data_IF_810267757941
#
_entry.id   IF_810267757941
#
_cell.length_a   1.000
_cell.length_b   1.000
_cell.length_c   1.000
_cell.angle_alpha   90.00
_cell.angle_beta   90.00
_cell.angle_gamma   90.00
#
_symmetry.space_group_name_H-M   'P 1'
#
loop_
_entity.id
_entity.type
_entity.pdbx_description
1 polymer ?
#
# COMPACT_ATOMS: atom_id res chain seq x y z
N UNK A 1 9.41 15.68 -12.99
CA UNK A 1 8.84 15.69 -13.89
C UNK A 1 8.00 14.47 -14.71
N UNK A 2 8.27 13.37 -15.34
CA UNK A 2 8.11 11.91 -15.58
C UNK A 2 7.01 11.78 -14.64
N UNK A 3 7.66 11.33 -13.46
CA UNK A 3 6.65 10.36 -12.58
C UNK A 3 5.25 11.27 -12.32
N UNK A 4 4.99 12.64 -11.83
CA UNK A 4 4.16 13.34 -12.40
C UNK A 4 2.98 13.28 -13.54
N UNK A 5 3.91 13.28 -14.44
CA UNK A 5 2.94 13.43 -15.62
C UNK A 5 2.23 11.78 -15.80
N UNK A 6 2.72 10.81 -15.71
CA UNK A 6 2.47 9.80 -16.00
C UNK A 6 1.53 9.14 -14.95
N UNK A 7 1.54 9.62 -13.58
CA UNK A 7 0.21 9.75 -12.48
C UNK A 7 -0.87 10.37 -13.36
N UNK A 8 -0.84 11.72 -13.65
CA UNK A 8 -1.49 12.26 -14.09
C UNK A 8 -2.11 11.73 -15.51
N UNK A 9 -1.17 11.19 -16.39
CA UNK A 9 -1.85 10.49 -17.45
C UNK A 9 -2.65 9.16 -17.69
N UNK A 10 -2.22 8.24 -16.88
CA UNK A 10 -2.53 7.00 -16.78
C UNK A 10 -2.85 6.70 -14.63
N UNK A 11 -2.06 7.05 -13.88
CA UNK A 11 -3.13 6.66 -13.31
C UNK A 11 -2.11 5.93 -12.23
N UNK A 12 -0.59 5.57 -12.38
CA UNK A 12 0.02 5.14 -12.21
C UNK A 12 1.91 5.38 -12.36
N UNK A 13 2.53 5.17 -12.04
CA UNK A 13 4.29 5.10 -12.54
C UNK A 13 5.07 4.10 -12.00
N UNK A 14 6.03 3.26 -12.53
CA UNK A 14 6.86 2.67 -12.33
C UNK A 14 8.53 3.15 -12.28
N UNK A 15 8.79 2.67 -11.05
CA UNK A 15 10.07 3.05 -11.18
C UNK A 15 11.00 1.84 -10.71
N UNK A 16 11.64 1.64 -11.41
CA UNK A 16 12.77 0.14 -11.75
C UNK A 16 13.67 -0.12 -10.70
N UNK A 17 14.80 1.14 -10.24
CA UNK A 17 15.69 0.67 -9.59
C UNK A 17 15.71 1.46 -8.19
N UNK A 18 14.66 1.33 -7.21
CA UNK A 18 14.34 1.57 -6.11
C UNK A 18 16.10 0.87 -4.86
N UNK A 19 16.06 -0.92 -5.35
CA UNK A 19 17.30 -1.35 -4.78
C UNK A 19 17.75 -2.27 -5.95
N UNK A 20 19.11 -2.93 -5.87
CA UNK A 20 19.40 -3.58 -6.36
C UNK A 20 19.21 -4.93 -5.85
N UNK A 21 19.24 -5.98 -7.37
CA UNK A 21 19.08 -7.13 -7.49
C UNK A 21 19.11 -7.46 -6.11
N UNK A 22 20.99 -7.62 -5.48
CA UNK A 22 21.36 -8.11 -4.37
C UNK A 22 20.71 -7.50 -3.13
N UNK A 23 20.35 -6.16 -2.90
CA UNK A 23 19.45 -5.80 -1.72
C UNK A 23 18.57 -6.43 -1.66
N UNK A 24 17.69 -6.80 -3.19
CA UNK A 24 16.26 -7.44 -2.79
C UNK A 24 16.21 -8.76 -2.49
N UNK A 25 17.47 -9.36 -2.72
CA UNK A 25 17.39 -10.74 -2.32
C UNK A 25 17.51 -10.52 -1.01
N UNK A 26 18.00 -10.01 0.00
CA UNK A 26 18.49 -9.75 1.08
C UNK A 26 17.34 -9.62 2.03
N UNK A 27 16.62 -8.64 1.25
CA UNK A 27 15.08 -7.92 1.94
C UNK A 27 13.95 -9.28 1.59
N UNK A 28 14.50 -9.79 0.53
CA UNK A 28 13.35 -10.80 0.30
C UNK A 28 13.69 -12.24 1.30
N UNK A 29 14.60 -12.57 1.35
CA UNK A 29 14.91 -13.61 2.13
C UNK A 29 15.14 -13.73 3.58
N UNK A 30 14.91 -11.95 4.55
CA UNK A 30 14.20 -12.20 5.53
C UNK A 30 12.69 -12.36 5.62
N UNK A 31 12.04 -12.40 4.60
CA UNK A 31 10.45 -12.64 4.61
C UNK A 31 10.14 -14.10 4.46
N UNK A 32 11.21 -14.66 3.68
CA UNK A 32 11.49 -15.85 3.67
C UNK A 32 12.18 -16.72 4.65
N UNK A 33 13.06 -16.45 5.17
CA UNK A 33 13.02 -16.55 7.13
C UNK A 33 12.32 -16.65 7.83
N UNK A 34 11.42 -15.63 7.51
CA UNK A 34 9.69 -15.60 8.93
C UNK A 34 8.67 -16.15 8.56
N UNK A 35 8.73 -16.53 6.93
CA UNK A 35 7.22 -17.37 6.85
C UNK A 35 7.89 -19.22 7.27
N UNK A 36 9.59 -19.30 7.16
CA UNK A 36 9.65 -20.86 7.76
C UNK A 36 9.34 -21.01 9.23
N UNK A 37 9.65 -19.83 9.83
CA UNK A 37 9.31 -20.00 11.51
C UNK A 37 7.76 -20.39 11.45
N UNK A 38 6.71 -20.34 10.30
CA UNK A 38 5.50 -21.53 11.22
C UNK A 38 5.41 -22.63 10.41
N UNK A 39 4.82 -23.34 10.68
CA UNK A 39 3.94 -24.95 10.77
C UNK A 39 3.14 -24.13 9.67
N UNK A 40 3.33 -25.32 8.50
CA UNK A 40 2.60 -25.34 7.15
C UNK A 40 1.26 -24.83 7.01
N UNK A 41 0.18 -25.88 8.75
CA UNK A 41 -1.10 -25.65 9.57
C UNK A 41 -1.49 -24.45 9.97
N UNK A 42 -0.30 -23.22 9.99
CA UNK A 42 -0.53 -22.03 10.58
C UNK A 42 0.00 -21.12 9.99
N UNK A 43 0.49 -20.88 8.86
CA UNK A 43 1.11 -20.20 7.87
C UNK A 43 -0.29 -18.86 7.66
N UNK A 44 0.38 -18.10 7.66
CA UNK A 44 -0.66 -16.83 7.44
C UNK A 44 -0.95 -16.73 6.21
N UNK A 45 -0.54 -17.17 5.24
CA UNK A 45 -0.61 -16.89 3.73
C UNK A 45 -1.63 -17.50 3.07
N UNK A 46 -3.43 -16.83 3.20
CA UNK A 46 -4.21 -17.21 2.48
C UNK A 46 -4.30 -17.98 1.16
N UNK A 47 -4.74 -18.76 0.43
CA UNK A 47 -4.49 -18.67 -1.21
C UNK A 47 -4.45 -17.41 -2.20
N UNK A 48 -5.92 -16.88 -1.58
CA UNK A 48 -6.50 -15.64 -2.59
C UNK A 48 -6.25 -13.81 -1.90
N UNK A 49 -5.47 -13.87 -0.91
CA UNK A 49 -4.98 -12.49 -0.46
C UNK A 49 -3.99 -12.27 -0.21
N UNK A 50 -2.65 -13.34 0.33
CA UNK A 50 -1.22 -12.99 0.05
C UNK A 50 -1.17 -11.52 1.34
N UNK A 51 -2.09 -10.51 1.30
CA UNK A 51 -1.61 -9.42 2.07
C UNK A 51 -1.58 -9.73 3.69
N UNK A 52 -0.81 -9.34 4.24
CA UNK A 52 -0.24 -9.67 5.66
C UNK A 52 -0.69 -8.26 6.68
N UNK A 53 -1.52 -8.07 7.34
CA UNK A 53 -1.75 -7.04 8.35
C UNK A 53 -1.79 -7.30 9.60
N UNK A 54 -1.00 -7.81 9.93
CA UNK A 54 -0.88 -8.44 11.18
C UNK A 54 0.78 -8.95 11.91
N UNK A 55 1.25 -9.71 12.97
CA UNK A 55 2.92 -9.65 13.33
C UNK A 55 3.52 -8.79 13.55
N UNK A 56 2.64 -7.74 13.06
CA UNK A 56 3.92 -6.12 13.14
C UNK A 56 4.67 -6.02 11.81
N UNK A 57 4.13 -6.92 11.01
CA UNK A 57 5.04 -7.07 9.49
C UNK A 57 5.46 -5.89 9.13
N UNK A 58 4.75 -4.44 9.22
CA UNK A 58 4.85 -3.44 8.83
C UNK A 58 6.33 -2.62 9.42
N UNK A 59 6.57 -3.39 10.61
CA UNK A 59 7.77 -3.17 11.54
C UNK A 59 9.29 -3.49 11.69
N UNK A 60 9.07 -4.93 10.61
CA UNK A 60 10.23 -5.45 10.45
C UNK A 60 11.08 -5.27 9.59
N UNK A 61 12.32 -5.07 9.87
CA UNK A 61 14.03 -4.49 9.27
C UNK A 61 13.53 -4.16 7.84
N UNK A 62 13.06 -5.10 6.85
CA UNK A 62 13.13 -5.00 5.52
C UNK A 62 11.93 -4.43 5.31
N UNK A 63 10.95 -3.96 5.73
CA UNK A 63 9.74 -3.06 5.56
C UNK A 63 10.57 -1.59 6.37
N UNK A 64 11.06 -1.40 6.83
CA UNK A 64 11.35 -0.14 7.29
C UNK A 64 12.49 0.34 6.08
N UNK A 65 13.30 -0.39 6.07
CA UNK A 65 14.18 -0.43 4.32
C UNK A 65 13.71 -0.39 3.82
N UNK A 66 12.91 -0.58 2.78
CA UNK A 66 11.94 -0.45 1.88
C UNK A 66 11.38 0.87 1.98
N UNK A 67 10.55 0.95 3.23
CA UNK A 67 9.57 2.84 3.28
C UNK A 67 10.29 3.89 3.39
N UNK A 68 11.84 3.76 3.82
CA UNK A 68 13.02 4.97 3.99
C UNK A 68 13.49 4.84 2.43
N UNK A 69 13.78 3.79 1.75
CA UNK A 69 14.28 4.00 0.51
C UNK A 69 13.13 4.44 -0.19
N UNK A 70 11.86 4.23 -0.28
CA UNK A 70 10.41 5.09 -1.08
C UNK A 70 10.54 6.58 -0.93
N UNK A 71 11.46 6.94 0.56
CA UNK A 71 10.39 8.13 0.66
C UNK A 71 11.60 9.22 -0.81
N UNK A 72 12.60 8.89 -1.21
CA UNK A 72 12.81 10.03 -2.29
C UNK A 72 11.70 9.40 -3.67
N UNK A 73 11.21 8.38 -3.72
CA UNK A 73 10.10 8.40 -4.93
C UNK A 73 8.85 9.39 -4.37
N UNK A 74 8.35 9.48 -3.01
CA UNK A 74 7.21 10.20 -2.56
C UNK A 74 7.83 11.48 -2.20
N UNK A 75 9.11 12.01 -2.09
CA UNK A 75 10.00 13.17 -2.32
C UNK A 75 9.08 14.05 -3.52
N UNK A 76 9.53 13.48 -4.60
CA UNK A 76 9.71 13.68 -6.26
C UNK A 76 7.88 14.24 -6.50
N UNK A 77 7.20 13.00 -6.11
CA UNK A 77 5.75 13.62 -6.11
C UNK A 77 4.81 14.43 -5.62
N UNK A 78 5.65 14.62 -3.99
CA UNK A 78 4.77 15.58 -3.71
C UNK A 78 5.68 17.07 -3.33
N UNK A 79 6.67 16.91 -3.94
CA UNK A 79 7.87 18.44 -3.68
C UNK A 79 8.03 18.52 -2.24
N UNK A 80 8.09 17.26 -1.36
CA UNK A 80 8.75 18.07 -0.47
C UNK A 80 9.26 17.11 0.37
N UNK A 81 10.12 17.11 1.25
CA UNK A 81 10.99 15.56 1.97
C UNK A 81 10.21 15.59 3.14
N UNK A 82 9.01 16.52 3.41
CA UNK A 82 8.73 16.62 5.18
C UNK A 82 7.32 15.49 4.61
N UNK A 83 7.29 14.10 5.02
CA UNK A 83 6.24 13.67 4.62
C UNK A 83 6.23 12.39 5.62
N UNK A 84 4.65 12.09 6.09
CA UNK A 84 4.69 11.04 6.90
C UNK A 84 3.99 10.04 6.25
N UNK A 85 4.57 8.60 6.55
CA UNK A 85 4.28 7.17 5.86
C UNK A 85 3.09 6.53 6.70
N UNK A 86 2.54 5.72 5.73
CA UNK A 86 1.70 4.32 6.21
C UNK A 86 2.91 3.23 6.89
N UNK A 87 2.62 2.68 8.34
CA UNK A 87 3.37 1.69 8.38
C UNK A 87 2.21 0.31 8.21
N UNK A 88 1.95 -0.05 6.74
CA UNK A 88 0.76 -0.96 6.18
C UNK A 88 1.69 -2.36 6.29
N UNK A 89 0.97 -3.34 5.64
CA UNK A 89 1.48 -4.24 5.34
C UNK A 89 2.27 -5.18 4.39
N UNK A 90 2.23 -6.03 4.16
CA UNK A 90 2.94 -6.59 3.18
C UNK A 90 2.48 -7.69 2.68
N UNK A 91 2.55 -8.41 1.60
CA UNK A 91 2.23 -9.42 0.31
C UNK A 91 3.17 -10.20 0.27
N UNK A 92 3.12 -11.88 0.67
CA UNK A 92 3.68 -12.90 0.61
C UNK A 92 2.91 -13.67 -0.17
N UNK A 93 2.99 -14.22 -1.40
CA UNK A 93 2.68 -15.73 -1.90
C UNK A 93 3.98 -16.58 -2.41
N UNK A 94 3.56 -17.75 -1.75
CA UNK A 94 4.27 -18.76 -3.01
C UNK A 94 4.00 -18.96 -3.93
N UNK A 95 5.13 -19.70 -4.84
CA UNK A 95 4.72 -19.63 -6.14
C UNK A 95 3.90 -21.32 -6.17
N UNK A 96 2.59 -21.16 -6.78
CA UNK A 96 1.64 -21.95 -6.97
C UNK A 96 2.06 -23.26 -7.51
N UNK A 97 1.02 -24.24 -6.38
CA UNK A 97 1.67 -25.41 -6.80
C UNK A 97 0.21 -26.16 -7.19
N UNK A 98 0.02 -27.34 -8.28
CA UNK A 98 -1.16 -27.92 -8.84
C UNK A 98 -2.60 -26.90 -8.99
N UNK A 99 -3.10 -27.23 -7.78
CA UNK A 99 -4.63 -26.50 -7.40
C UNK A 99 -4.63 -25.86 -6.87
N UNK A 100 -3.39 -25.00 -7.01
CA UNK A 100 -3.53 -23.36 -6.32
C UNK A 100 -4.08 -22.50 -6.83
N UNK A 101 -4.93 -21.44 -6.71
CA UNK A 101 -5.22 -20.63 -7.37
C UNK A 101 -4.43 -20.03 -8.43
N UNK A 102 -4.25 -19.84 -9.71
CA UNK A 102 -4.16 -19.25 -10.89
C UNK A 102 -4.77 -17.92 -11.38
N UNK A 103 -4.42 -17.43 -12.06
CA UNK A 103 -5.19 -16.36 -12.91
C UNK A 103 -6.32 -17.00 -13.70
N UNK A 104 -7.47 -16.61 -13.41
CA UNK A 104 -8.67 -16.51 -14.05
C UNK A 104 -8.67 -15.45 -15.24
N UNK A 105 -8.94 -15.57 -16.14
CA UNK A 105 -8.92 -14.36 -17.19
C UNK A 105 -10.88 -13.61 -16.81
N UNK A 106 -11.47 -14.35 -16.66
CA UNK A 106 -12.76 -13.81 -16.35
C UNK A 106 -13.09 -13.06 -14.95
N UNK A 107 -11.85 -13.39 -13.65
CA UNK A 107 -12.43 -12.77 -12.57
C UNK A 107 -10.98 -11.74 -12.50
N UNK A 108 -11.73 -10.86 -11.83
CA UNK A 108 -10.70 -9.61 -11.33
C UNK A 108 -11.90 -8.91 -9.75
N UNK A 109 -10.67 -8.33 -8.83
CA UNK A 109 -11.33 -7.85 -7.93
C UNK A 109 -11.00 -5.97 -7.39
N UNK A 110 -11.29 -5.87 -9.23
CA UNK A 110 -10.94 -4.32 -8.96
C UNK A 110 -11.93 -3.50 -7.79
N UNK A 111 -10.88 -2.89 -7.49
CA UNK A 111 -11.75 -1.84 -6.14
C UNK A 111 -11.19 -0.64 -6.06
N UNK A 112 -11.40 0.37 -5.13
CA UNK A 112 -11.44 1.72 -5.18
C UNK A 112 -11.11 1.84 -3.81
N UNK A 113 -9.91 2.54 -3.37
CA UNK A 113 -9.61 2.44 -2.16
C UNK A 113 -9.91 3.63 -1.61
N UNK A 114 -10.06 4.97 -2.59
CA UNK A 114 -10.94 6.27 -2.06
C UNK A 114 -11.81 6.55 -2.10
N UNK A 115 -12.55 6.52 -1.48
CA UNK A 115 -14.33 6.94 -0.86
C UNK A 115 -14.44 8.34 -1.62
N UNK A 116 -16.31 8.39 -1.94
CA UNK A 116 -16.76 9.73 -1.80
C UNK A 116 -16.60 10.83 -1.16
N UNK A 117 -16.01 10.67 0.02
CA UNK A 117 -15.46 11.64 0.98
C UNK A 117 -14.45 12.59 0.62
N UNK A 118 -13.38 12.12 0.18
CA UNK A 118 -12.09 12.45 -0.78
C UNK A 118 -12.41 13.27 -1.84
N UNK A 119 -12.35 14.65 -2.21
CA UNK A 119 -12.18 15.42 -3.12
C UNK A 119 -11.14 15.18 -4.16
N UNK A 120 -10.98 14.82 -5.09
CA UNK A 120 -9.37 15.18 -6.19
C UNK A 120 -8.43 14.21 -5.37
N UNK A 121 -6.61 14.45 -5.30
CA UNK A 121 -6.01 13.16 -5.30
C UNK A 121 -5.59 13.64 -3.38
N UNK A 122 -5.56 12.52 -2.36
CA UNK A 122 -5.44 12.69 -1.38
C UNK A 122 -4.79 12.20 -0.85
N UNK A 123 -4.13 10.72 -1.88
CA UNK A 123 -2.24 10.15 -1.64
C UNK A 123 -2.31 9.37 -2.75
N UNK A 124 -1.00 8.78 -2.81
CA UNK A 124 -0.18 8.31 -3.81
C UNK A 124 0.27 6.81 -2.85
N UNK A 125 -0.26 5.71 -3.27
CA UNK A 125 -0.28 4.31 -2.75
C UNK A 125 1.30 3.44 -3.57
N UNK A 126 2.01 2.91 -3.05
CA UNK A 126 3.30 2.13 -3.20
C UNK A 126 2.94 0.63 -3.23
N UNK A 127 3.92 0.11 -4.15
CA UNK A 127 4.30 -1.07 -4.31
C UNK A 127 5.87 -1.62 -4.24
N UNK A 128 6.75 -1.93 -3.14
CA UNK A 128 7.54 -2.30 -3.42
C UNK A 128 7.83 -3.78 -3.53
N UNK A 129 8.72 -3.69 -4.85
CA UNK A 129 9.08 -5.31 -5.51
C UNK A 129 9.69 -5.85 -5.28
N UNK A 130 10.64 -7.15 -4.04
CA UNK A 130 11.12 -7.53 -3.85
C UNK A 130 11.77 -8.77 -4.50
N UNK A 131 10.97 -8.95 -5.69
CA UNK A 131 11.20 -10.14 -6.53
C UNK A 131 10.52 -9.81 -7.72
N UNK A 132 10.69 -10.00 -9.27
CA UNK A 132 10.56 -9.56 -10.43
C UNK A 132 9.06 -10.00 -10.33
N UNK A 133 8.51 -8.75 -11.51
CA UNK A 133 7.01 -9.21 -11.53
C UNK A 133 6.96 -9.01 -13.04
N UNK A 134 7.07 -10.00 -13.86
CA UNK A 134 6.17 -10.05 -15.23
C UNK A 134 4.83 -9.58 -15.19
N UNK A 135 4.36 -9.77 -16.79
CA UNK A 135 2.73 -9.63 -16.90
C UNK A 135 1.72 -11.03 -16.94
N UNK A 136 2.82 -11.95 -16.60
CA UNK A 136 2.38 -13.07 -16.48
C UNK A 136 2.44 -13.80 -14.71
N UNK A 137 3.21 -12.96 -13.58
CA UNK A 137 3.48 -13.27 -12.58
C UNK A 137 2.12 -12.84 -11.38
N UNK A 138 2.60 -12.70 -10.43
CA UNK A 138 1.75 -11.93 -9.16
C UNK A 138 2.17 -10.53 -9.24
N UNK A 139 0.73 -10.19 -10.14
CA UNK A 139 1.03 -8.81 -10.85
C UNK A 139 0.36 -7.74 -9.75
N UNK A 140 0.71 -6.72 -9.73
CA UNK A 140 -0.04 -5.37 -9.64
C UNK A 140 -0.87 -5.03 -10.79
N UNK A 141 -2.48 -5.01 -11.20
CA UNK A 141 -3.61 -4.83 -12.25
C UNK A 141 -4.04 -3.61 -11.65
N UNK A 142 -4.48 -3.09 -12.89
CA UNK A 142 -4.66 -1.62 -12.55
C UNK A 142 -5.39 -1.42 -14.01
N UNK A 143 -6.62 -0.71 -13.58
CA UNK A 143 -7.38 0.51 -14.77
C UNK A 143 -6.69 1.49 -14.96
N UNK A 144 -6.34 1.38 -15.69
CA UNK A 144 -5.49 2.74 -16.15
C UNK A 144 -6.21 3.91 -16.78
N UNK A 145 -6.02 5.26 -16.22
CA UNK A 145 -7.16 6.56 -16.61
C UNK A 145 -8.03 6.20 -15.54
N UNK A 146 -8.75 5.14 -14.88
CA UNK A 146 -9.82 5.78 -13.77
C UNK A 146 -9.99 6.65 -13.26
N UNK A 147 -8.85 7.11 -12.52
CA UNK A 147 -8.19 8.30 -11.46
C UNK A 147 -9.48 9.38 -11.97
N UNK A 148 -9.14 9.87 -13.19
CA UNK A 148 -9.46 10.87 -13.68
C UNK A 148 -11.34 10.86 -14.08
N UNK A 149 -11.62 9.89 -13.96
CA UNK A 149 -13.51 9.33 -13.63
C UNK A 149 -14.03 9.30 -12.08
N UNK A 150 -13.12 9.49 -10.98
CA UNK A 150 -13.30 9.50 -9.71
C UNK A 150 -14.87 9.89 -9.24
N UNK A 151 -14.64 11.13 -9.09
CA UNK A 151 -15.47 12.42 -9.03
C UNK A 151 -16.91 11.68 -9.92
N UNK A 152 -17.22 11.51 -11.07
CA UNK A 152 -18.17 10.98 -12.03
C UNK A 152 -18.27 9.79 -11.80
N UNK A 153 -17.47 8.86 -11.43
CA UNK A 153 -17.67 7.70 -10.83
C UNK A 153 -19.24 7.62 -9.98
N UNK A 154 -18.76 8.04 -8.81
CA UNK A 154 -19.66 8.02 -7.50
C UNK A 154 -20.93 9.23 -7.78
N UNK A 155 -21.00 10.18 -8.84
CA UNK A 155 -22.46 10.59 -9.30
C UNK A 155 -22.90 9.87 -10.10
N UNK A 156 -22.43 8.95 -10.88
CA UNK A 156 -23.32 7.48 -11.20
C UNK A 156 -23.55 6.78 -10.89
N UNK A 157 -22.83 6.27 -9.58
CA UNK A 157 -23.34 5.10 -8.99
C UNK A 157 -23.34 5.54 -7.53
N UNK A 158 -24.44 6.56 -7.19
CA UNK A 158 -24.93 6.81 -5.33
C UNK A 158 -24.94 5.79 -4.48
N UNK A 159 -25.12 4.33 -4.74
CA UNK A 159 -24.52 3.33 -3.98
C UNK A 159 -23.66 2.87 -3.56
N UNK A 160 -22.29 3.02 -4.68
CA UNK A 160 -21.35 3.09 -4.08
C UNK A 160 -20.61 4.19 -3.36
N UNK A 161 -21.41 5.22 -3.72
CA UNK A 161 -21.01 6.71 -2.79
C UNK A 161 -21.82 6.24 -1.52
N UNK A 162 -22.57 5.98 -1.16
CA UNK A 162 -23.57 5.66 0.22
C UNK A 162 -22.50 4.58 0.71
N UNK A 163 -22.14 3.43 0.44
CA UNK A 163 -21.02 2.25 0.72
C UNK A 163 -19.53 3.11 1.44
N UNK A 164 -19.22 3.82 0.02
CA UNK A 164 -17.69 4.62 0.63
C UNK A 164 -17.68 5.43 1.51
N UNK A 165 -18.62 6.47 2.20
CA UNK A 165 -18.87 7.19 2.96
C UNK A 165 -18.67 6.87 4.53
N UNK A 166 -18.98 5.15 4.38
CA UNK A 166 -18.78 4.94 6.03
C UNK A 166 -16.88 3.76 5.64
N UNK A 167 -17.38 3.21 4.40
CA UNK A 167 -15.86 2.69 4.51
C UNK A 167 -15.48 2.59 3.05
N UNK A 168 -14.02 3.46 3.52
CA UNK A 168 -12.74 3.22 2.51
C UNK A 168 -12.90 2.69 1.61
N UNK A 169 -13.22 2.09 0.63
CA UNK A 169 -13.30 0.64 -0.51
C UNK A 169 -14.74 0.14 -0.80
N UNK A 170 -14.28 0.25 -2.12
CA UNK A 170 -15.57 0.02 -2.89
C UNK A 170 -15.11 -1.46 -4.10
N UNK A 171 -14.98 -2.62 -4.08
CA UNK A 171 -15.21 -3.30 -4.97
C UNK A 171 -16.27 -3.15 -6.36
N UNK A 172 -15.50 -3.29 -7.39
CA UNK A 172 -16.78 -2.81 -8.70
C UNK A 172 -17.27 -3.99 -9.09
N UNK A 173 -17.99 -4.22 -9.52
CA UNK A 173 -19.09 -5.37 -10.40
C UNK A 173 -18.96 -4.78 -11.54
N UNK A 174 -19.97 -5.65 -12.88
CA UNK A 174 -20.05 -5.86 -14.25
C UNK A 174 -19.95 -4.39 -14.60
N UNK A 175 -21.32 -3.39 -14.29
CA UNK A 175 -21.65 -2.08 -14.59
C UNK A 175 -20.97 -0.91 -14.48
N UNK A 176 -20.02 -1.42 -13.09
CA UNK A 176 -19.35 -0.23 -12.65
C UNK A 176 -17.80 -0.63 -13.67
N UNK A 177 -17.68 -1.88 -14.20
CA UNK A 177 -15.95 -1.78 -14.87
C UNK A 177 -16.57 -1.13 -16.30
N UNK A 178 -18.04 -1.79 -16.63
CA UNK A 178 -18.14 -0.97 -18.18
C UNK A 178 -18.17 0.03 -18.22
N UNK A 179 -18.24 1.01 -17.10
CA UNK A 179 -18.55 2.77 -17.06
C UNK A 179 -17.40 3.08 -17.36
N UNK A 180 -16.29 2.33 -16.92
CA UNK A 180 -14.98 2.97 -17.29
C UNK A 180 -14.28 2.47 -18.47
N UNK A 181 -14.72 1.11 -18.89
CA UNK A 181 -14.39 0.58 -20.48
C UNK A 181 -15.37 1.53 -21.14
N UNK A 182 -16.14 2.13 -21.32
CA UNK A 182 -16.62 3.17 -22.15
C UNK A 182 -16.43 4.26 -22.26
N UNK A 183 -15.41 4.77 -21.37
CA UNK A 183 -14.16 5.84 -20.97
C UNK A 183 -12.97 5.98 -21.76
N UNK A 184 -12.40 4.58 -22.12
CA UNK A 184 -11.41 4.19 -22.88
C UNK A 184 -10.68 3.82 -21.53
N UNK A 185 -10.83 3.34 -20.54
CA UNK A 185 -9.72 3.31 -19.09
C UNK A 185 -9.72 1.68 -19.58
N UNK A 186 -8.53 0.48 -19.39
CA UNK A 186 -8.48 -0.62 -19.67
C UNK A 186 -7.06 -0.64 -18.62
N UNK A 187 -7.58 -2.17 -18.06
CA UNK A 187 -7.19 -3.12 -17.35
C UNK A 187 -5.47 -3.87 -17.79
N UNK A 188 -4.54 -3.09 -16.90
CA UNK A 188 -3.20 -3.65 -17.73
C UNK A 188 -2.97 -4.26 -16.44
N UNK A 189 -2.27 -5.29 -16.72
CA UNK A 189 -1.08 -5.88 -15.09
C UNK A 189 0.30 -5.23 -15.49
N UNK A 190 1.00 -4.70 -14.31
CA UNK A 190 1.96 -3.73 -14.30
C UNK A 190 2.91 -4.78 -14.25
N UNK A 191 4.30 -4.78 -15.15
CA UNK A 191 5.11 -5.08 -14.87
C UNK A 191 6.23 -4.26 -13.87
N UNK A 192 7.00 -5.04 -12.87
CA UNK A 192 7.79 -4.40 -12.14
C UNK A 192 9.39 -4.84 -11.53
N UNK A 193 10.37 -4.27 -12.35
CA UNK A 193 11.85 -4.93 -12.37
C UNK A 193 12.17 -5.59 -10.53
N UNK A 194 12.96 -5.88 -10.48
CA UNK A 194 12.74 -6.43 -9.35
C UNK A 194 13.81 -5.40 -8.23
N UNK A 195 13.69 -5.49 -7.04
CA UNK A 195 13.73 -4.33 -6.44
C UNK A 195 13.02 -2.78 -6.80
N UNK A 196 12.00 -3.33 -7.94
CA UNK A 196 11.26 -1.56 -8.44
C UNK A 196 10.05 -1.37 -7.52
N UNK A 197 9.47 -0.19 -7.78
CA UNK A 197 8.45 0.27 -6.95
C UNK A 197 6.78 0.85 -8.05
N UNK A 198 6.40 0.25 -7.93
CA UNK A 198 4.86 0.66 -8.53
C UNK A 198 4.10 1.62 -7.85
N UNK A 199 3.96 2.65 -8.23
CA UNK A 199 3.06 3.77 -7.24
C UNK A 199 2.10 4.60 -8.09
N UNK A 200 0.71 5.06 -7.02
CA UNK A 200 -0.85 4.94 -8.34
C UNK A 200 -1.31 5.80 -7.37
N UNK A 201 -2.06 6.57 -8.05
CA UNK A 201 -3.41 7.60 -7.47
C UNK A 201 -4.04 6.73 -6.43
N UNK A 202 -4.11 6.97 -5.50
CA UNK A 202 -5.44 6.78 -4.24
C UNK A 202 -6.76 6.56 -5.36
N UNK A 203 -7.17 7.16 -5.96
CA UNK A 203 -8.51 7.07 -6.74
C UNK A 203 -8.51 6.36 -7.92
N UNK A 204 -7.13 5.40 -8.57
CA UNK A 204 -7.12 4.51 -9.24
C UNK A 204 -7.67 2.97 -8.86
N UNK A 205 -8.73 2.57 -9.68
CA UNK A 205 -8.93 1.41 -9.74
C UNK A 205 -8.09 0.26 -9.91
N UNK A 206 -7.74 -0.56 -8.89
CA UNK A 206 -6.60 -1.75 -9.29
C UNK A 206 -7.22 -2.91 -8.51
N UNK A 207 -5.98 -3.70 -8.55
CA UNK A 207 -6.18 -5.06 -7.47
C UNK A 207 -4.93 -5.94 -7.55
N UNK A 208 -4.70 -6.92 -7.40
CA UNK A 208 -3.70 -7.80 -7.38
C UNK A 208 -4.24 -9.06 -8.18
N UNK A 209 -3.01 -9.42 -9.38
CA UNK A 209 -3.79 -10.68 -9.98
C UNK A 209 -3.25 -11.67 -9.63
N UNK A 210 -3.33 -13.15 -9.79
CA UNK A 210 -2.59 -14.24 -9.30
C UNK A 210 -1.61 -14.40 -11.07
N UNK A 211 -0.48 -15.30 -10.46
CA UNK A 211 0.28 -15.64 -11.68
C UNK A 211 -0.90 -16.63 -12.89
N UNK A 212 -0.23 -16.86 -13.98
CA UNK A 212 -0.73 -17.50 -15.33
C UNK A 212 0.06 -18.97 -14.40
N UNK A 213 -0.63 -20.16 -15.30
CA UNK A 213 -0.35 -21.30 -14.96
C UNK A 213 1.21 -21.56 -16.14
N UNK A 214 0.92 -20.98 -17.05
CA UNK A 214 2.36 -21.32 -18.13
C UNK A 214 3.16 -20.10 -18.16
N UNK A 215 3.41 -19.42 -16.76
CA UNK A 215 4.41 -18.42 -16.84
C UNK A 215 5.86 -18.53 -17.02
N UNK A 216 6.54 -18.22 -17.50
CA UNK A 216 7.91 -18.28 -18.19
C UNK A 216 8.58 -18.56 -16.63
N UNK A 217 8.39 -18.52 -15.78
CA UNK A 217 9.10 -18.38 -14.75
C UNK A 217 8.09 -18.90 -13.23
N UNK A 218 7.94 -20.19 -13.47
CA UNK A 218 6.89 -20.83 -12.26
C UNK A 218 7.10 -20.54 -10.88
N UNK A 219 8.79 -20.35 -10.24
CA UNK A 219 9.31 -20.60 -8.96
C UNK A 219 9.17 -19.56 -8.69
N UNK A 220 8.41 -18.40 -9.08
CA UNK A 220 9.09 -17.17 -8.44
C UNK A 220 8.12 -16.47 -7.39
N UNK A 221 8.30 -15.97 -6.03
CA UNK A 221 7.47 -15.86 -5.42
C UNK A 221 6.82 -14.56 -5.47
N UNK A 222 5.73 -13.97 -4.79
CA UNK A 222 5.54 -12.85 -4.48
C UNK A 222 6.39 -12.03 -2.98
N UNK A 223 6.80 -11.16 -3.13
CA UNK A 223 7.46 -10.38 -2.22
C UNK A 223 7.28 -8.89 -2.19
N UNK A 224 6.19 -7.97 -1.46
CA UNK A 224 5.60 -6.76 -1.86
C UNK A 224 5.79 -5.71 0.05
N UNK A 225 6.69 -4.79 -0.48
CA UNK A 225 6.20 -4.48 1.23
C UNK A 225 5.26 -2.76 0.73
N UNK A 226 4.25 -2.72 0.77
CA UNK A 226 3.37 -1.75 1.14
C UNK A 226 3.64 -0.31 1.59
N UNK A 227 3.51 0.71 1.02
CA UNK A 227 3.70 2.16 0.94
C UNK A 227 3.10 3.25 0.87
N UNK A 228 2.82 4.09 1.60
CA UNK A 228 1.96 5.45 1.32
C UNK A 228 2.22 6.25 1.90
N UNK A 229 2.71 7.86 1.63
CA UNK A 229 3.26 8.97 1.97
C UNK A 229 2.41 10.11 1.98
N UNK A 230 2.28 11.04 2.41
CA UNK A 230 1.73 12.25 2.05
C UNK A 230 2.59 13.73 3.10
N UNK A 231 2.25 14.55 2.19
CA UNK A 231 3.06 15.77 3.27
C UNK A 231 2.62 15.53 4.52
N UNK A 232 3.44 15.71 5.28
CA UNK A 232 3.31 16.04 6.52
C UNK A 232 2.29 17.26 7.45
N UNK A 233 2.58 18.50 6.80
CA UNK A 233 1.43 19.57 7.17
C UNK A 233 0.06 19.52 6.90
N UNK A 234 -0.35 18.28 6.39
CA UNK A 234 -1.76 17.95 5.93
C UNK A 234 -2.17 17.47 7.65
N UNK A 235 -1.26 16.72 8.38
CA UNK A 235 -1.39 16.08 9.64
C UNK A 235 -1.84 17.52 10.75
N UNK A 236 -3.10 17.14 11.40
CA UNK A 236 -3.03 18.27 12.84
C UNK A 236 -2.38 17.25 13.36
N UNK A 237 -2.86 18.30 14.88
CA UNK A 237 -2.51 17.71 16.42
C UNK A 237 -2.87 16.64 16.71
N UNK A 238 -4.04 15.61 16.67
CA UNK A 238 -5.25 14.84 16.75
C UNK A 238 -4.14 13.60 15.94
N UNK A 239 -3.96 14.42 14.64
CA UNK A 239 -3.33 12.88 13.75
C UNK A 239 -2.14 12.62 14.59
N UNK A 240 -1.16 13.52 14.57
CA UNK A 240 -0.20 13.48 14.94
C UNK A 240 0.00 12.68 16.48
N UNK A 241 -0.64 12.91 17.02
CA UNK A 241 -1.25 12.17 18.62
C UNK A 241 -1.22 10.84 18.41
N UNK A 242 -2.31 10.42 17.96
CA UNK A 242 -2.77 9.36 17.28
C UNK A 242 -1.12 8.32 16.34
N UNK A 243 -0.67 9.08 15.35
CA UNK A 243 0.39 8.33 14.79
C UNK A 243 1.59 7.94 15.94
N UNK A 244 2.10 8.84 17.21
CA UNK A 244 2.98 8.91 17.85
C UNK A 244 2.67 7.11 18.44
N UNK A 245 1.55 7.15 18.88
CA UNK A 245 0.79 6.30 20.11
C UNK A 245 1.00 4.94 18.92
N UNK A 246 0.75 4.49 17.53
CA UNK A 246 0.26 4.19 16.72
C UNK A 246 1.96 3.13 16.61
N UNK A 247 2.70 4.25 16.19
CA UNK A 247 4.73 4.18 16.25
C UNK A 247 5.07 3.37 17.57
N UNK A 248 4.59 4.17 18.58
CA UNK A 248 5.00 3.53 20.28
C UNK A 248 4.50 1.72 20.87
N UNK A 249 3.53 1.77 20.23
CA UNK A 249 3.06 0.64 20.12
C UNK A 249 3.05 -0.36 19.21
N UNK A 250 3.62 -0.39 18.02
CA UNK A 250 4.14 -0.83 16.86
C UNK A 250 3.00 -1.62 16.46
N UNK A 251 1.76 -0.39 16.38
CA UNK A 251 0.59 -1.00 15.10
C UNK A 251 0.81 -0.54 13.76
N UNK A 252 0.61 -1.58 13.27
CA UNK A 252 0.50 -1.51 11.56
C UNK A 252 -1.08 -0.46 11.26
N UNK A 253 -0.49 0.75 10.41
CA UNK A 253 -1.68 1.83 9.73
C UNK A 253 -2.46 1.33 8.69
N UNK A 254 -3.10 1.76 8.27
CA UNK A 254 -3.92 1.65 6.90
C UNK A 254 -2.70 2.46 5.65
N UNK A 255 -3.00 2.41 4.73
CA UNK A 255 -2.12 3.48 3.45
C UNK A 255 -2.83 5.17 3.64
N UNK A 256 -3.73 5.46 4.64
CA UNK A 256 -3.79 6.57 4.87
C UNK A 256 -2.52 7.22 5.95
N UNK A 257 -1.64 8.46 5.51
CA UNK A 257 -0.49 8.53 5.99
C UNK A 257 -0.67 9.77 7.08
N UNK A 258 -2.19 11.19 6.12
CA UNK A 258 -1.65 11.98 7.60
C UNK A 258 -3.51 12.52 7.55
N UNK A 259 -4.01 12.13 7.06
CA UNK A 259 -5.51 12.71 7.49
C UNK A 259 -6.51 10.88 7.15
N UNK A 260 -7.52 11.10 8.11
CA UNK A 260 -8.73 9.53 8.05
C UNK A 260 -7.80 8.38 8.35
N UNK A 261 -6.98 8.38 9.79
CA UNK A 261 -6.06 7.23 10.13
C UNK A 261 -6.51 6.26 10.72
N UNK A 262 -5.82 5.42 10.31
CA UNK A 262 -6.48 3.57 10.98
C UNK A 262 -5.68 3.13 11.46
N UNK A 263 -5.98 1.92 12.37
CA UNK A 263 -5.21 0.64 12.70
C UNK A 263 -5.34 -0.13 12.13
N UNK A 264 -5.07 -1.10 11.80
CA UNK A 264 -5.49 -2.55 12.35
C UNK A 264 -5.88 -3.07 13.60
N UNK A 265 -6.16 -4.05 13.51
CA UNK A 265 -6.13 -4.45 15.04
C UNK A 265 -4.75 -5.02 15.57
N UNK A 266 -4.90 -4.68 16.53
CA UNK A 266 -3.51 -4.62 17.42
C UNK A 266 -2.88 -6.25 17.71
N UNK A 267 -1.94 -6.64 17.49
CA UNK A 267 -1.25 -7.80 17.06
C UNK A 267 -1.01 -8.36 18.73
N UNK A 268 -2.12 -9.31 19.30
CA UNK A 268 -1.65 -9.31 20.91
C UNK A 268 -0.75 -10.95 21.28
N UNK A 269 0.25 -11.43 20.48
CA UNK A 269 0.59 -12.89 20.31
C UNK A 269 0.08 -13.43 20.57
N UNK A 270 -0.07 -14.85 19.98
CA UNK A 270 -0.46 -16.26 20.05
C UNK A 270 -0.91 -16.57 21.59
N UNK A 271 -1.72 -16.07 22.19
CA UNK A 271 -1.80 -16.69 23.65
C UNK A 271 -2.21 -18.39 23.66
N UNK A 272 -2.54 -19.41 22.85
CA UNK A 272 -2.93 -20.26 22.98
C UNK A 272 -2.53 -21.18 22.01
N UNK A 273 -1.68 -21.39 21.66
CA UNK A 273 -0.86 -22.78 21.60
C UNK A 273 0.14 -22.90 21.75
N UNK A 274 1.56 -24.08 22.00
CA UNK A 274 2.18 -24.75 22.50
C UNK A 274 3.65 -24.06 21.11
N UNK A 275 3.67 -23.64 20.88
CA UNK A 275 4.63 -23.07 19.66
C UNK A 275 5.62 -22.09 20.25
N UNK A 276 6.57 -22.30 20.68
CA UNK A 276 7.37 -21.35 21.79
C UNK A 276 8.31 -20.36 20.39
N UNK A 277 7.85 -20.39 19.23
CA UNK A 277 8.52 -19.54 18.14
C UNK A 277 7.92 -18.07 18.13
N UNK A 278 8.74 -17.35 17.83
CA UNK A 278 8.31 -15.76 17.70
C UNK A 278 8.60 -15.47 16.72
N UNK A 279 6.80 -15.20 16.05
CA UNK A 279 6.63 -14.88 14.65
C UNK A 279 6.49 -13.49 14.36
N UNK A 280 6.89 -12.97 15.43
CA UNK A 280 6.99 -11.61 15.30
C UNK A 280 8.58 -10.60 16.05
N UNK A 281 8.24 -9.24 16.25
CA UNK A 281 9.04 -8.66 16.46
C UNK A 281 8.40 -7.90 18.29
N UNK A 282 9.36 -7.60 19.11
CA UNK A 282 9.23 -7.62 20.96
C UNK A 282 10.12 -5.74 20.62
N UNK A 283 10.83 -5.20 19.67
CA UNK A 283 11.27 -4.16 19.56
C UNK A 283 11.86 -3.62 18.51
N UNK A 284 11.70 -2.34 18.20
CA UNK A 284 11.24 -1.90 16.96
C UNK A 284 13.56 -1.83 16.53
N UNK A 285 13.44 -2.65 15.49
CA UNK A 285 14.71 -2.70 14.91
C UNK A 285 15.80 -1.24 14.49
N UNK A 286 16.94 -1.58 14.55
CA UNK A 286 17.65 -0.20 14.32
C UNK A 286 17.11 0.78 13.70
N UNK A 287 17.22 0.56 12.22
CA UNK A 287 16.37 0.88 11.06
C UNK A 287 15.36 1.94 11.81
N UNK A 288 14.26 1.42 12.29
CA UNK A 288 13.17 2.20 12.83
C UNK A 288 13.23 3.07 13.83
N UNK A 289 14.10 3.24 14.36
CA UNK A 289 14.44 4.45 15.66
C UNK A 289 15.45 5.33 14.91
N UNK A 290 16.05 5.56 13.54
CA UNK A 290 16.96 6.07 13.29
C UNK A 290 15.69 7.81 13.56
N UNK A 291 16.51 9.00 13.29
CA UNK A 291 15.94 10.08 12.96
C UNK A 291 14.88 10.42 12.20
N UNK A 292 14.89 9.62 10.70
CA UNK A 292 14.08 9.62 9.61
C UNK A 292 13.19 9.04 9.79
N UNK A 293 13.13 7.82 10.11
CA UNK A 293 11.70 7.02 10.46
C UNK A 293 11.00 7.46 11.22
N UNK A 294 11.58 7.95 12.41
CA UNK A 294 10.35 8.67 13.61
C UNK A 294 9.94 9.58 12.83
N UNK A 295 10.63 10.13 11.88
CA UNK A 295 9.65 11.54 11.57
C UNK A 295 8.85 11.04 10.56
N UNK A 296 9.16 9.72 9.40
CA UNK A 296 7.77 9.33 8.58
C UNK A 296 6.80 8.35 9.59
N UNK A 297 7.40 8.46 10.29
CA UNK A 297 6.35 7.40 11.56
C UNK A 297 5.25 8.50 12.20
N UNK A 298 5.53 9.22 12.43
CA UNK A 298 5.15 11.07 13.46
C UNK A 298 5.18 11.00 15.00
N UNK A 299 6.50 10.00 14.97
CA UNK A 299 6.84 9.55 16.47
C UNK A 299 8.03 11.28 16.73
N UNK A 300 8.07 11.73 15.64
CA UNK A 300 8.76 12.84 15.75
C UNK A 300 7.75 13.48 14.48
N UNK A 301 8.71 15.32 15.28
CA UNK A 301 8.00 16.50 14.38
C UNK A 301 8.67 17.40 13.51
N UNK A 302 8.73 17.30 12.24
CA UNK A 302 9.42 18.56 10.82
C UNK A 302 9.11 19.64 11.82
N UNK A 303 10.28 20.54 10.98
CA UNK A 303 10.34 21.97 11.33
C UNK A 303 9.31 22.72 10.11
N UNK A 304 8.63 22.89 10.19
CA UNK A 304 8.17 23.83 8.98
C UNK A 304 8.20 25.24 8.76
N UNK A 305 9.02 25.99 9.54
CA UNK A 305 9.72 26.85 9.76
C UNK A 305 11.42 27.04 8.73
N UNK A 306 11.74 25.70 8.92
CA UNK A 306 13.19 25.81 8.48
C UNK A 306 13.03 26.53 6.79
N UNK A 307 12.56 27.02 6.37
CA UNK A 307 12.54 27.54 4.39
C UNK A 307 12.07 26.16 4.16
N UNK A 308 12.39 25.10 3.98
CA UNK A 308 11.97 24.14 2.69
C UNK A 308 10.82 24.10 2.65
N UNK A 309 10.57 23.36 1.48
CA UNK A 309 9.02 22.98 1.14
C UNK A 309 8.16 22.09 2.06
N UNK A 310 6.77 22.80 2.06
CA UNK A 310 5.84 21.99 3.11
C UNK A 310 5.11 20.85 2.17
N UNK A 311 5.02 21.07 0.55
CA UNK A 311 4.56 20.57 -0.09
C UNK A 311 3.19 21.14 -0.34
N UNK A 312 2.01 20.67 -1.21
CA UNK A 312 0.93 21.31 -1.14
C UNK A 312 0.21 21.46 -0.35
N UNK A 313 -1.03 22.32 -0.93
CA UNK A 313 -2.09 22.62 0.15
C UNK A 313 -2.38 20.91 0.41
N UNK A 314 -3.45 21.67 1.74
CA UNK A 314 -3.98 20.10 2.04
C UNK A 314 -5.51 19.44 1.05
N UNK A 315 -5.98 18.20 1.00
CA UNK A 315 -6.77 18.04 -0.16
C UNK A 315 -7.73 18.37 0.72
N UNK A 316 -9.35 18.64 -0.15
CA UNK A 316 -10.50 19.73 -0.01
C UNK A 316 -11.27 17.77 0.54
N UNK A 317 -12.41 17.72 1.10
CA UNK A 317 -12.81 16.82 2.00
C UNK A 317 -15.03 17.32 1.53
N UNK A 318 -15.28 16.52 0.55
CA UNK A 318 -16.52 16.42 0.24
C UNK A 318 -17.93 17.08 1.39
N UNK A 319 -17.96 16.44 2.36
CA UNK A 319 -18.80 17.31 3.24
C UNK A 319 -18.47 17.34 4.65
N UNK A 320 -17.30 18.42 4.04
CA UNK A 320 -16.56 19.13 6.00
C UNK A 320 -15.43 18.06 5.94
N UNK A 321 -14.67 18.53 7.30
CA UNK A 321 -13.50 18.00 7.32
C UNK A 321 -13.58 16.56 7.96
N UNK A 322 -12.23 15.90 7.78
CA UNK A 322 -12.51 14.39 7.80
C UNK A 322 -12.23 13.87 9.20
N UNK A 323 -12.41 14.72 10.06
CA UNK A 323 -12.98 15.08 11.49
C UNK A 323 -14.37 14.76 11.82
N UNK A 324 -15.06 14.71 10.80
CA UNK A 324 -16.55 13.90 10.51
C UNK A 324 -16.81 12.93 10.26
N UNK A 325 -15.54 11.96 9.85
CA UNK A 325 -15.83 10.63 9.36
C UNK A 325 -14.49 9.57 10.42
N UNK A 326 -15.18 9.61 11.72
CA UNK A 326 -14.31 8.71 12.68
C UNK A 326 -15.76 8.71 14.05
N UNK A 327 -15.91 7.80 14.30
CA UNK A 327 -14.93 6.65 14.50
C UNK A 327 -16.25 4.95 14.40
N UNK A 328 -15.72 3.96 13.26
CA UNK A 328 -16.29 2.91 13.24
C UNK A 328 -15.31 2.18 13.58
#
# INVERSE_FOLDING_TARGET
ERLRQELNEKGYVVVPDLFTPTESDRLALQFKDWVAKFDKAELPLKKRRSVIQTYRVGHFEASWEARLRAKAVFQAVWGTEKLLSSVDGIAIAKPPQNDDDYRDVDYDWLHLDQGVCREGLHSYQAAVCLEEQTVDDYCFRVLSKSHLYHSEFFQTFPNAAKKTKRFEFYKMFKKQKEFFYNKGCKIESVPVPKGGIVLWDSRTAHDNAPPIATRANPHRWRFVVFVSMTPAIWANEKDMAFRKDAYQRMLLTTHWSSQGLKTFPEYKGNKRKRNPVNVSIDVLPEVARTQEARLLAGDKRYDFEDGKPNGPAAPKWRFGGYENFGTG
#
